data_IF_106173682950
#
_entry.id   IF_106173682950
#
_cell.length_a   1.000
_cell.length_b   1.000
_cell.length_c   1.000
_cell.angle_alpha   90.00
_cell.angle_beta   90.00
_cell.angle_gamma   90.00
#
_symmetry.space_group_name_H-M   'P 1'
#
loop_
_entity.id
_entity.type
_entity.pdbx_description
1 polymer ?
#
# COMPACT_ATOMS: atom_id res chain seq x y z
N UNK A 1 -19.92 -12.91 -4.94
CA UNK A 1 -19.58 -12.76 -4.27
C UNK A 1 -17.96 -13.45 -3.61
N UNK A 2 -16.90 -13.16 -4.61
CA UNK A 2 -15.77 -13.36 -4.92
C UNK A 2 -14.63 -12.02 -4.51
N UNK A 3 -13.44 -12.23 -3.42
CA UNK A 3 -12.40 -11.11 -3.71
C UNK A 3 -12.21 -10.49 -2.68
N UNK A 4 -12.76 -11.15 -1.44
CA UNK A 4 -12.23 -10.59 -0.34
C UNK A 4 -11.01 -11.99 0.79
N UNK A 5 -9.63 -11.05 1.06
CA UNK A 5 -8.30 -11.92 1.13
C UNK A 5 -7.96 -11.30 2.71
N UNK A 6 -8.07 -11.88 3.66
CA UNK A 6 -7.46 -11.68 4.82
C UNK A 6 -6.05 -12.80 5.12
N UNK A 7 -5.13 -11.87 5.61
CA UNK A 7 -3.76 -12.74 5.69
C UNK A 7 -3.62 -12.26 6.67
N UNK A 8 -2.87 -13.25 7.68
CA UNK A 8 -1.91 -13.46 8.79
C UNK A 8 -0.28 -13.25 8.52
N UNK A 9 -0.29 -11.77 9.00
CA UNK A 9 1.62 -12.20 9.07
C UNK A 9 2.87 -12.33 9.97
N UNK A 10 2.16 -13.99 10.50
CA UNK A 10 2.41 -14.75 11.60
C UNK A 10 1.87 -13.56 12.79
N UNK A 11 2.78 -13.40 13.76
CA UNK A 11 2.45 -12.43 15.07
C UNK A 11 2.67 -10.77 15.02
N UNK A 12 3.16 -10.66 14.04
CA UNK A 12 3.55 -9.15 13.70
C UNK A 12 1.92 -8.65 13.13
N UNK A 13 0.68 -9.27 12.84
CA UNK A 13 -0.26 -8.67 12.86
C UNK A 13 -1.41 -9.38 11.44
N UNK A 14 -2.05 -8.24 10.41
CA UNK A 14 -2.81 -9.16 10.03
C UNK A 14 -2.93 -7.62 8.46
N UNK A 15 -3.26 -8.14 7.11
CA UNK A 15 -3.96 -7.50 6.47
C UNK A 15 -4.59 -7.95 5.91
N UNK A 16 -6.07 -7.08 5.84
CA UNK A 16 -7.39 -7.52 5.24
C UNK A 16 -7.35 -6.89 3.62
N UNK A 17 -8.19 -7.12 2.91
CA UNK A 17 -8.75 -6.75 1.34
C UNK A 17 -10.03 -7.12 0.84
N UNK A 18 -10.81 -6.50 0.37
CA UNK A 18 -12.03 -6.74 0.10
C UNK A 18 -12.41 -6.11 -1.13
N UNK A 19 -13.09 -5.86 -2.10
CA UNK A 19 -13.92 -5.34 -2.95
C UNK A 19 -15.04 -4.58 -2.48
N UNK A 20 -15.56 -4.95 -1.57
CA UNK A 20 -16.71 -4.68 -0.70
C UNK A 20 -16.92 -3.05 -0.61
N UNK A 21 -17.54 -2.02 -1.32
CA UNK A 21 -17.75 -0.41 -1.33
C UNK A 21 -16.40 -0.19 -1.76
N UNK A 22 -15.86 -0.56 -2.65
CA UNK A 22 -14.63 -0.03 -3.88
C UNK A 22 -15.17 1.06 -4.41
N UNK A 23 -14.22 2.26 -4.18
CA UNK A 23 -14.71 3.33 -5.19
C UNK A 23 -14.84 3.30 -6.50
N UNK A 24 -15.47 4.06 -7.23
CA UNK A 24 -15.30 3.74 -8.94
C UNK A 24 -14.13 4.31 -9.83
N UNK A 25 -13.52 5.79 -8.85
CA UNK A 25 -12.42 6.01 -9.44
C UNK A 25 -11.13 6.18 -9.07
N UNK A 26 -10.69 4.80 -7.54
CA UNK A 26 -9.94 4.55 -7.06
C UNK A 26 -10.17 3.05 -6.66
N UNK A 27 -9.93 2.04 -8.05
CA UNK A 27 -10.00 0.71 -7.93
C UNK A 27 -8.78 0.35 -6.93
N UNK A 28 -9.11 -0.88 -6.10
CA UNK A 28 -8.73 -1.65 -5.11
C UNK A 28 -8.03 -2.77 -5.80
N UNK A 29 -6.30 -3.03 -5.76
CA UNK A 29 -6.08 -4.27 -6.09
C UNK A 29 -5.05 -4.62 -4.88
N UNK A 30 -4.65 -5.92 -5.36
CA UNK A 30 -3.94 -6.84 -3.72
C UNK A 30 -3.20 -7.62 -4.73
N UNK A 31 -2.08 -8.03 -4.09
CA UNK A 31 -0.51 -8.96 -4.82
C UNK A 31 0.32 -9.42 -4.09
N UNK A 32 0.61 -10.25 -4.40
CA UNK A 32 1.93 -10.46 -3.67
C UNK A 32 3.03 -11.14 -4.64
N UNK A 33 3.97 -10.83 -4.61
CA UNK A 33 5.84 -11.57 -5.01
C UNK A 33 6.73 -11.61 -3.89
N UNK A 34 7.30 -12.90 -4.05
CA UNK A 34 8.66 -13.58 -2.76
C UNK A 34 8.59 -12.50 -1.51
N UNK A 35 7.63 -13.15 -1.18
CA UNK A 35 6.51 -12.86 0.25
C UNK A 35 6.63 -11.29 0.33
N UNK A 36 6.25 -10.56 -0.29
CA UNK A 36 6.16 -8.65 -0.39
C UNK A 36 4.77 -8.58 -0.88
N UNK A 37 3.87 -8.03 0.65
CA UNK A 37 2.56 -8.27 -0.04
C UNK A 37 2.32 -6.48 0.05
N UNK A 38 1.42 -6.51 -0.84
CA UNK A 38 0.89 -5.13 -1.48
C UNK A 38 -0.90 -5.09 -1.76
N UNK A 39 -1.20 -3.72 -1.01
CA UNK A 39 -3.03 -3.51 -0.90
C UNK A 39 -2.70 -2.13 -1.99
N UNK A 40 -2.81 -2.10 -2.42
CA UNK A 40 -2.82 -0.64 -3.65
C UNK A 40 -4.48 -0.11 -4.13
N UNK A 41 -4.61 1.01 -3.93
CA UNK A 41 -5.95 1.81 -4.04
C UNK A 41 -5.84 3.19 -5.22
N UNK A 42 -6.49 3.27 -6.24
CA UNK A 42 -6.01 4.19 -7.11
C UNK A 42 -5.40 4.08 -8.61
N UNK A 43 -4.66 4.51 -9.31
CA UNK A 43 -3.85 4.51 -10.05
C UNK A 43 -2.84 5.09 -10.39
N UNK A 44 -1.71 4.82 -11.52
CA UNK A 44 -0.87 5.52 -11.96
C UNK A 44 -0.61 5.91 -13.01
N UNK A 45 -0.51 7.47 -13.18
CA UNK A 45 -0.71 7.70 -14.79
C UNK A 45 1.00 7.70 -15.26
N UNK A 46 2.02 7.61 -15.17
CA UNK A 46 2.41 7.09 -15.60
C UNK A 46 3.61 5.31 -15.70
N UNK A 47 2.45 4.40 -15.59
CA UNK A 47 2.88 3.40 -16.00
C UNK A 47 3.54 2.95 -16.98
N UNK A 48 4.01 3.13 -17.74
CA UNK A 48 4.42 2.50 -18.95
C UNK A 48 6.11 3.32 -18.71
N UNK A 49 6.48 4.30 -18.04
CA UNK A 49 7.93 5.35 -17.58
C UNK A 49 8.08 4.44 -16.53
N UNK A 50 7.31 3.99 -15.13
CA UNK A 50 7.69 2.92 -13.77
C UNK A 50 7.95 1.57 -14.71
N UNK A 51 7.26 1.12 -15.73
CA UNK A 51 7.63 -0.27 -15.95
C UNK A 51 9.14 -0.26 -16.61
N UNK A 52 9.73 0.58 -17.46
CA UNK A 52 10.62 0.63 -18.36
C UNK A 52 11.84 1.16 -17.40
N UNK A 53 11.79 1.61 -16.62
CA UNK A 53 12.45 2.02 -15.27
C UNK A 53 13.08 0.55 -14.47
N UNK A 54 11.88 0.48 -14.04
CA UNK A 54 11.73 -1.11 -13.32
C UNK A 54 12.18 -2.37 -14.17
N UNK A 55 12.22 -2.30 -15.28
CA UNK A 55 12.78 -3.57 -16.28
C UNK A 55 10.93 -4.10 -16.30
N UNK A 56 10.02 -3.93 -16.03
CA UNK A 56 9.03 -4.94 -15.50
C UNK A 56 8.19 -4.94 -17.05
N UNK A 57 7.02 -6.16 -17.35
CA UNK A 57 6.56 -6.70 -18.39
C UNK A 57 5.51 -5.53 -19.07
N UNK A 58 4.98 -5.40 -20.12
CA UNK A 58 3.75 -4.43 -20.22
C UNK A 58 2.75 -4.98 -19.69
N UNK A 59 2.34 -6.28 -19.27
CA UNK A 59 0.94 -6.25 -18.38
C UNK A 59 1.20 -5.83 -16.87
N UNK A 60 2.46 -5.89 -16.36
CA UNK A 60 2.83 -5.21 -14.77
C UNK A 60 1.66 -4.32 -14.35
N UNK A 61 0.93 -4.67 -13.30
CA UNK A 61 -0.04 -3.45 -12.48
C UNK A 61 1.09 -2.71 -12.18
N UNK A 62 -0.18 -1.43 -11.19
CA UNK A 62 0.53 -0.78 -10.07
C UNK A 62 0.86 -1.48 -8.74
N UNK A 63 0.74 -2.82 -8.13
CA UNK A 63 1.02 -3.33 -7.31
C UNK A 63 2.07 -3.98 -7.34
N UNK A 64 2.30 -4.80 -9.02
CA UNK A 64 3.74 -5.36 -9.24
C UNK A 64 4.66 -3.68 -9.84
N UNK A 65 4.76 -2.75 -9.98
CA UNK A 65 5.16 -1.67 -9.95
C UNK A 65 5.48 -1.09 -8.69
N UNK A 66 4.97 -1.04 -7.60
CA UNK A 66 5.17 -0.72 -6.30
C UNK A 66 6.26 -1.70 -5.63
N UNK A 67 5.64 -2.87 -5.95
CA UNK A 67 6.69 -4.13 -5.40
C UNK A 67 8.29 -4.25 -6.27
N UNK A 68 8.30 -3.64 -6.99
CA UNK A 68 9.35 -3.72 -7.93
C UNK A 68 10.01 -2.41 -7.29
N UNK A 69 9.64 -1.30 -7.42
CA UNK A 69 9.92 -0.16 -6.95
C UNK A 69 10.57 0.01 -5.37
N UNK A 70 10.16 -0.88 -4.16
CA UNK A 70 10.40 -1.22 -2.96
C UNK A 70 11.57 -2.01 -2.54
N UNK A 71 11.67 -3.37 -3.73
CA UNK A 71 12.78 -4.28 -4.09
C UNK A 71 14.07 -3.70 -4.65
N UNK A 72 13.92 -2.06 -5.34
CA UNK A 72 15.06 -1.55 -5.59
C UNK A 72 15.60 -0.48 -4.69
N UNK A 73 14.59 0.04 -4.02
CA UNK A 73 14.92 0.80 -3.15
C UNK A 73 16.11 -0.31 -1.51
N UNK A 74 15.28 -1.55 -1.21
CA UNK A 74 16.05 -2.69 -0.52
C UNK A 74 17.18 -2.60 -1.04
N UNK A 75 17.59 -3.43 -2.19
CA UNK A 75 18.60 -3.78 -2.68
C UNK A 75 19.53 -2.83 -3.17
N UNK A 76 19.21 -1.79 -3.69
CA UNK A 76 20.37 -1.41 -4.63
C UNK A 76 20.36 0.18 -3.62
N UNK A 77 21.15 -0.03 -2.48
CA UNK A 77 21.52 1.14 -1.59
C UNK A 77 21.76 2.26 -2.24
N UNK A 78 21.94 3.56 -1.04
CA UNK A 78 21.38 4.25 -0.31
C UNK A 78 20.47 4.97 -1.36
N UNK A 79 19.46 4.47 -1.79
CA UNK A 79 18.12 4.84 -3.15
C UNK A 79 17.08 5.78 -1.38
N UNK A 80 17.16 7.12 -1.29
CA UNK A 80 16.10 7.12 -0.58
C UNK A 80 14.80 7.18 -0.67
N UNK A 81 13.89 7.01 0.27
CA UNK A 81 12.49 6.17 0.13
C UNK A 81 11.58 7.14 -0.47
N UNK A 82 12.05 8.69 -0.24
CA UNK A 82 10.90 9.87 -0.93
C UNK A 82 11.07 10.18 -2.25
N UNK A 83 12.41 9.08 -2.67
CA UNK A 83 12.73 9.41 -4.38
C UNK A 83 11.90 8.41 -5.21
N UNK A 84 11.44 7.28 -4.32
CA UNK A 84 10.40 6.25 -4.84
C UNK A 84 9.16 6.54 -5.42
N UNK A 85 8.38 7.28 -4.12
CA UNK A 85 7.36 7.78 -4.00
C UNK A 85 7.49 9.36 -4.97
N UNK A 86 8.06 9.95 -4.76
CA UNK A 86 8.14 11.10 -6.07
C UNK A 86 8.32 10.73 -7.75
N UNK A 87 8.57 9.44 -7.62
CA UNK A 87 8.60 8.74 -9.25
C UNK A 87 7.24 8.65 -9.80
N UNK A 88 6.02 8.60 -8.50
CA UNK A 88 4.68 7.97 -8.67
C UNK A 88 3.92 9.17 -9.17
N UNK A 89 3.08 9.29 -10.07
CA UNK A 89 2.44 10.45 -10.68
C UNK A 89 0.77 9.39 -10.79
N UNK A 90 -0.22 10.11 -10.24
CA UNK A 90 -1.50 9.26 -10.24
C UNK A 90 -2.10 10.07 -9.08
N UNK A 91 -3.38 9.28 -8.88
CA UNK A 91 -3.91 9.29 -7.78
C UNK A 91 -4.00 7.55 -6.54
N UNK A 92 -3.26 7.42 -5.40
CA UNK A 92 -3.04 6.47 -5.01
C UNK A 92 -2.80 7.05 -3.48
N UNK A 93 -3.24 5.40 -2.67
CA UNK A 93 -2.97 4.60 -1.54
C UNK A 93 -2.59 3.54 -1.75
N UNK A 94 -1.32 3.03 -0.81
CA UNK A 94 -0.42 1.77 -0.90
C UNK A 94 -0.43 1.41 0.77
N UNK A 95 -0.16 0.32 1.07
CA UNK A 95 0.33 -0.76 1.96
C UNK A 95 1.37 -2.18 1.21
N UNK A 96 2.43 -1.34 1.44
CA UNK A 96 3.18 -3.12 1.14
C UNK A 96 4.44 -3.32 2.62
N UNK A 97 4.19 -4.82 2.82
CA UNK A 97 4.44 -5.89 3.64
C UNK A 97 5.17 -6.61 3.53
N UNK A 98 6.97 -6.16 3.56
CA UNK A 98 8.10 -7.09 3.54
C UNK A 98 7.80 -8.11 4.57
N UNK A 99 7.54 -9.89 4.80
CA UNK A 99 7.80 -10.25 5.66
C UNK A 99 9.17 -10.42 5.88
N UNK A 100 9.80 -10.94 4.95
CA UNK A 100 11.17 -11.05 5.26
C UNK A 100 12.21 -9.99 5.51
N UNK A 101 11.81 -8.73 5.86
CA UNK A 101 12.89 -7.72 6.12
C UNK A 101 11.81 -7.52 7.34
N UNK A 102 10.28 -7.80 7.64
CA UNK A 102 9.51 -7.09 8.73
C UNK A 102 8.94 -5.73 8.40
N UNK A 103 9.23 -5.17 7.39
CA UNK A 103 9.25 -3.78 7.06
C UNK A 103 8.06 -3.36 6.91
N UNK A 104 7.36 -2.20 6.97
CA UNK A 104 6.47 -1.57 5.95
C UNK A 104 6.79 -0.18 5.27
N UNK A 105 6.08 -0.37 4.00
CA UNK A 105 6.54 0.72 3.03
C UNK A 105 4.78 1.17 2.76
N UNK A 106 4.59 2.05 3.18
CA UNK A 106 3.20 2.66 2.56
C UNK A 106 3.45 4.36 1.89
N UNK A 107 2.57 4.83 1.77
CA UNK A 107 2.29 6.05 0.64
C UNK A 107 1.06 6.54 0.49
N UNK A 108 0.79 7.81 -0.14
CA UNK A 108 -0.04 8.53 -0.69
C UNK A 108 0.37 8.99 -1.96
N UNK A 109 -0.25 9.29 -2.64
CA UNK A 109 -0.35 10.93 -3.66
C UNK A 109 -0.05 12.41 -2.64
N UNK A 110 0.37 13.30 -3.17
CA UNK A 110 1.18 14.12 -2.74
C UNK A 110 -0.20 14.89 -2.44
N UNK A 111 -1.63 15.07 -3.07
CA UNK A 111 -2.44 15.56 -2.38
C UNK A 111 -3.63 14.55 -2.08
N UNK A 112 -3.42 13.89 -1.24
CA UNK A 112 -4.22 12.99 -0.22
C UNK A 112 -5.43 12.68 -1.19
N UNK A 113 -5.58 11.89 -2.26
CA UNK A 113 -6.71 12.42 -2.64
C UNK A 113 -7.30 11.08 -2.79
N UNK A 114 -6.74 10.08 -2.50
CA UNK A 114 -7.38 8.55 -2.03
C UNK A 114 -7.67 8.33 -0.17
N UNK A 115 -8.87 8.49 0.37
CA UNK A 115 -8.83 8.30 1.99
C UNK A 115 -7.82 7.26 2.36
N UNK A 116 -7.05 8.01 2.95
CA UNK A 116 -6.02 6.74 3.77
C UNK A 116 -6.08 7.04 5.13
N UNK A 117 -5.88 6.45 6.41
CA UNK A 117 -5.65 6.88 7.42
C UNK A 117 -5.09 5.46 8.52
N UNK A 118 -4.32 6.11 9.48
CA UNK A 118 -3.45 5.59 10.00
C UNK A 118 -4.24 5.94 11.92
N UNK A 119 -3.51 4.90 12.59
CA UNK A 119 -3.84 4.91 14.23
C UNK A 119 -3.01 3.96 14.88
N UNK A 120 -3.12 3.91 16.23
CA UNK A 120 -2.61 3.11 17.19
C UNK A 120 -4.10 2.24 18.26
N UNK A 121 -4.01 1.36 18.03
CA UNK A 121 -4.65 0.45 18.82
C UNK A 121 -4.42 0.35 20.17
N UNK A 122 -4.87 -0.19 21.22
CA UNK A 122 -5.21 -0.32 22.40
C UNK A 122 -4.12 -1.49 23.13
N UNK A 123 -4.10 -2.02 22.15
CA UNK A 123 -2.73 -3.19 22.70
C UNK A 123 -0.98 -2.73 21.85
N UNK A 124 -1.51 -1.28 21.05
CA UNK A 124 0.10 -0.85 20.55
C UNK A 124 0.15 -0.68 19.16
N UNK A 125 -0.62 -1.88 18.43
CA UNK A 125 -0.39 -2.16 16.61
C UNK A 125 -0.83 -0.87 15.99
N UNK A 126 -0.07 -0.76 15.36
CA UNK A 126 -0.38 0.16 13.99
C UNK A 126 -1.41 -0.34 13.42
N UNK A 127 -2.50 0.51 13.17
CA UNK A 127 -3.80 0.02 12.25
C UNK A 127 -3.38 1.01 10.78
N UNK A 128 -3.91 0.56 9.72
CA UNK A 128 -4.22 1.70 8.36
C UNK A 128 -5.05 1.12 7.89
N UNK A 129 -6.21 2.13 7.33
CA UNK A 129 -7.29 1.85 7.00
C UNK A 129 -7.98 2.70 5.94
N UNK A 130 -8.50 2.88 4.69
CA UNK A 130 -9.14 3.94 3.80
C UNK A 130 -10.48 3.95 4.25
N UNK A 131 -11.19 3.29 4.99
CA UNK A 131 -12.69 3.21 6.19
C UNK A 131 -11.77 4.23 7.30
N UNK A 132 -12.15 5.39 7.49
CA UNK A 132 -11.93 5.70 9.22
C UNK A 132 -13.22 5.27 10.04
N UNK A 133 -14.16 4.38 10.12
CA UNK A 133 -15.27 4.29 11.64
C UNK A 133 -14.48 2.66 11.38
N UNK A 134 -13.16 1.83 10.26
CA UNK A 134 -12.51 0.73 11.11
C UNK A 134 -11.45 1.37 12.30
N UNK A 135 -10.90 2.68 12.17
CA UNK A 135 -10.28 3.40 12.63
C UNK A 135 -10.82 3.38 14.18
N UNK A 136 -11.76 4.07 13.69
CA UNK A 136 -12.71 5.04 15.21
C UNK A 136 -13.23 4.18 15.82
N UNK A 137 -13.16 2.56 15.47
CA UNK A 137 -14.19 1.28 16.51
C UNK A 137 -12.45 0.82 17.16
N UNK A 138 -11.42 0.94 16.07
CA UNK A 138 -10.24 -0.14 16.88
C UNK A 138 -8.99 0.90 17.71
N UNK A 139 -9.34 1.82 17.20
CA UNK A 139 -8.25 2.66 17.97
C UNK A 139 -8.77 3.96 18.80
N UNK A 140 -10.04 4.43 18.40
CA UNK A 140 -10.97 5.11 19.87
C UNK A 140 -10.44 6.64 18.96
N UNK A 141 -10.03 7.59 19.64
CA UNK A 141 -9.23 9.02 19.69
C UNK A 141 -8.02 8.65 18.87
N UNK A 142 -7.10 7.90 18.86
CA UNK A 142 -5.88 7.57 18.48
C UNK A 142 -5.83 7.25 16.95
N UNK A 143 -6.53 8.13 16.22
CA UNK A 143 -6.79 8.08 14.95
C UNK A 143 -6.59 9.04 14.01
N UNK A 144 -5.96 9.59 12.69
CA UNK A 144 -5.49 10.51 11.99
C UNK A 144 -5.82 10.26 10.41
N UNK A 145 -5.87 10.74 9.55
CA UNK A 145 -5.47 10.86 8.05
C UNK A 145 -3.93 10.53 7.91
N UNK A 146 -3.54 9.78 7.22
CA UNK A 146 -2.31 9.76 6.79
C UNK A 146 -1.32 10.72 6.31
N UNK A 147 -0.30 11.07 7.10
CA UNK A 147 0.51 12.15 6.62
C UNK A 147 0.93 12.79 5.20
#
# INVERSE_FOLDING_TARGET
>A
DSGTVCIKLGDVGAMAYTHSRQPLLTPRSFGVVDDIFCIFEGFLDNVAVLRQRYGLNKTANEVAIVIEAYRTLRDRGPYPADQVVRDFSGKFAFVLYDSTSQALFTAVDADGSVPFFWGTAADGYLVLSDEPNVLKEGCGKSFAPFP
#
